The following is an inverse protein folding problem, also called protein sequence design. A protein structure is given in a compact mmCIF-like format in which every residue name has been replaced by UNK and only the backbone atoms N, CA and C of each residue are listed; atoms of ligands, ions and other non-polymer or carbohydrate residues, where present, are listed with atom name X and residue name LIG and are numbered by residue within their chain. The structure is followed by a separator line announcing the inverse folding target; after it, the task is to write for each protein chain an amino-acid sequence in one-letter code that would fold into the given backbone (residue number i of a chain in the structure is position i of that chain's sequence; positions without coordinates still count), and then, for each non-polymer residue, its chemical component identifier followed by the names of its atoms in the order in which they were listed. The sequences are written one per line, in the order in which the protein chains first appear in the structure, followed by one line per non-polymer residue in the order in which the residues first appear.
data_IF_825548215270
#
_entry.id   IF_825548215270
#
_cell.length_a   1.000
_cell.length_b   1.000
_cell.length_c   1.000
_cell.angle_alpha   90.00
_cell.angle_beta   90.00
_cell.angle_gamma   90.00
#
_symmetry.space_group_name_H-M   'P 1'
#
loop_
_entity.id
_entity.type
_entity.pdbx_description
1 polymer ?
#
# COMPACT_ATOMS: atom_id res chain seq x y z
N UNK A 1 -24.18 -3.48 -3.70
CA UNK A 1 -23.47 -1.91 -4.23
C UNK A 1 -22.44 -2.40 -3.00
N UNK A 2 -21.19 -2.46 -4.16
CA UNK A 2 -20.14 -3.04 -4.05
C UNK A 2 -19.32 -1.65 -3.76
N UNK A 3 -18.33 -2.12 -2.99
CA UNK A 3 -16.73 -1.53 -2.31
C UNK A 3 -16.31 -0.79 -3.77
N UNK A 4 -16.77 -0.02 -4.80
CA UNK A 4 -16.16 0.62 -5.70
C UNK A 4 -15.46 2.03 -5.72
N UNK A 5 -14.32 1.62 -6.48
CA UNK A 5 -13.08 2.12 -6.38
C UNK A 5 -13.48 4.42 -7.04
N UNK A 6 -12.75 4.65 -6.24
CA UNK A 6 -12.82 6.39 -5.78
C UNK A 6 -11.73 6.94 -6.14
N UNK A 7 -11.57 7.82 -6.24
CA UNK A 7 -10.07 8.91 -6.12
C UNK A 7 -10.34 10.24 -5.48
N UNK A 8 -9.37 10.37 -4.33
CA UNK A 8 -9.00 11.65 -3.53
C UNK A 8 -8.81 12.56 -4.63
N UNK A 9 -8.54 13.68 -4.13
CA UNK A 9 -7.75 14.86 -4.90
C UNK A 9 -6.96 15.37 -5.18
N UNK A 10 -6.16 14.38 -4.81
CA UNK A 10 -4.43 13.85 -5.15
C UNK A 10 -4.02 12.77 -5.85
N UNK A 11 -5.42 12.13 -6.75
CA UNK A 11 -5.53 11.02 -7.83
C UNK A 11 -5.12 9.85 -7.20
N UNK A 12 -5.36 9.94 -5.57
CA UNK A 12 -5.12 8.68 -4.59
C UNK A 12 -6.45 7.68 -4.80
N UNK A 13 -6.00 5.88 -5.28
CA UNK A 13 -7.10 5.71 -4.93
C UNK A 13 -7.93 5.06 -3.56
N UNK A 14 -8.89 5.75 -3.56
CA UNK A 14 -9.94 5.20 -2.21
C UNK A 14 -10.95 4.04 -2.44
N UNK A 15 -11.67 3.70 -1.77
CA UNK A 15 -12.68 3.15 -1.40
C UNK A 15 -14.48 3.80 -1.50
N UNK A 16 -15.47 3.18 -1.59
CA UNK A 16 -16.29 4.03 -1.60
C UNK A 16 -17.17 3.15 -0.18
N UNK A 17 -16.54 4.03 0.94
CA UNK A 17 -17.24 3.56 1.91
C UNK A 17 -18.34 4.42 3.02
N UNK A 18 -19.07 3.94 4.08
CA UNK A 18 -19.82 5.11 4.57
C UNK A 18 -18.69 5.73 5.32
N UNK A 19 -19.14 6.68 6.24
CA UNK A 19 -17.77 7.56 6.75
C UNK A 19 -17.95 6.90 7.91
N UNK A 20 -18.87 5.97 8.64
CA UNK A 20 -18.61 5.43 10.10
C UNK A 20 -17.20 4.77 9.62
N UNK A 21 -17.39 3.81 8.64
CA UNK A 21 -16.76 2.66 8.33
C UNK A 21 -15.53 2.71 7.99
N UNK A 22 -15.25 4.14 7.19
CA UNK A 22 -13.94 5.09 7.07
C UNK A 22 -12.99 5.08 8.40
N UNK A 23 -13.93 5.40 9.18
CA UNK A 23 -13.33 6.07 10.26
C UNK A 23 -12.42 4.99 11.21
N UNK A 24 -13.72 4.09 11.08
CA UNK A 24 -13.02 2.34 12.17
C UNK A 24 -11.73 1.63 11.40
N UNK A 25 -11.59 2.55 10.36
CA UNK A 25 -10.54 1.54 9.48
C UNK A 25 -9.22 2.56 9.29
N UNK A 26 -9.41 3.88 10.56
CA UNK A 26 -8.54 4.76 10.35
C UNK A 26 -7.98 5.63 8.63
N UNK A 27 -9.11 5.33 8.04
CA UNK A 27 -9.11 5.96 6.77
C UNK A 27 -9.32 7.94 6.87
N UNK A 28 -8.94 8.43 5.98
CA UNK A 28 -9.00 9.82 5.71
C UNK A 28 -10.52 9.89 4.50
N UNK A 29 -11.20 10.75 4.98
CA UNK A 29 -12.37 11.17 3.84
C UNK A 29 -11.87 11.83 2.90
N UNK A 30 -11.50 11.97 1.49
CA UNK A 30 -11.82 12.34 0.32
C UNK A 30 -12.79 12.65 -0.64
N UNK A 31 -13.45 13.34 -0.45
CA UNK A 31 -14.83 13.57 -1.75
C UNK A 31 -15.90 12.59 -1.11
N UNK A 32 -16.97 12.98 -2.15
CA UNK A 32 -18.37 11.91 -1.75
C UNK A 32 -18.28 10.65 -3.06
N UNK A 33 -19.14 10.09 -2.86
CA UNK A 33 -19.36 9.06 -3.65
C UNK A 33 -20.72 7.83 -3.54
N UNK A 34 -21.28 6.97 -4.22
CA UNK A 34 -22.56 6.69 -4.38
C UNK A 34 -23.60 7.71 -3.77
N UNK A 35 -23.90 8.34 -4.72
CA UNK A 35 -24.79 9.31 -5.10
C UNK A 35 -25.12 10.08 -3.43
N UNK A 36 -24.08 10.41 -2.83
CA UNK A 36 -23.91 11.02 -1.54
C UNK A 36 -24.33 10.04 0.06
N UNK A 37 -24.06 9.07 -0.64
CA UNK A 37 -23.97 8.02 1.00
C UNK A 37 -22.69 7.76 1.11
N UNK A 38 -22.03 7.74 0.04
CA UNK A 38 -20.94 7.02 0.76
C UNK A 38 -19.60 8.36 0.34
N UNK A 39 -18.49 8.15 1.45
CA UNK A 39 -17.82 9.02 1.24
C UNK A 39 -16.55 8.32 0.44
N UNK A 40 -15.31 8.90 -0.51
CA UNK A 40 -14.31 7.77 -0.62
C UNK A 40 -13.17 8.06 0.42
N UNK A 41 -12.41 6.62 0.77
CA UNK A 41 -11.92 6.17 1.35
C UNK A 41 -10.56 5.70 1.52
N UNK A 42 -9.39 6.89 1.53
CA UNK A 42 -8.58 6.57 1.50
C UNK A 42 -7.53 5.97 2.77
N UNK A 43 -7.26 4.60 2.42
CA UNK A 43 -6.61 3.89 3.77
C UNK A 43 -4.88 4.05 3.56
N UNK A 44 -4.50 4.90 4.73
CA UNK A 44 -2.93 4.69 4.64
C UNK A 44 -2.41 4.27 6.13
N UNK A 45 -1.43 3.29 5.44
CA UNK A 45 -0.58 2.77 7.05
C UNK A 45 0.97 2.15 6.44
N UNK A 46 1.46 2.49 7.89
CA UNK A 46 2.95 2.49 8.28
C UNK A 46 3.55 1.12 8.83
N UNK A 47 4.56 0.94 9.53
CA UNK A 47 5.27 0.04 10.06
C UNK A 47 4.32 -1.24 10.67
N UNK A 48 4.81 -2.52 11.08
CA UNK A 48 4.15 -3.10 11.68
C UNK A 48 2.52 -3.64 11.97
N UNK A 49 1.89 -2.57 10.60
CA UNK A 49 0.52 -2.66 10.54
C UNK A 49 0.04 -3.94 9.54
N UNK A 50 -1.26 -4.52 9.88
CA UNK A 50 -1.72 -5.59 9.13
C UNK A 50 -3.26 -4.81 8.25
N UNK A 51 -3.51 -5.18 6.84
CA UNK A 51 -4.77 -4.99 6.52
C UNK A 51 -5.78 -5.82 5.92
N UNK A 52 -6.52 -5.96 5.89
CA UNK A 52 -7.53 -6.30 4.74
C UNK A 52 -8.45 -5.80 4.03
N UNK A 53 -8.24 -4.74 3.72
CA UNK A 53 -8.49 -3.34 2.88
C UNK A 53 -8.12 -4.00 1.37
N UNK A 54 -9.12 -3.37 0.75
CA UNK A 54 -8.93 -3.65 -0.58
C UNK A 54 -7.88 -2.52 -1.49
N UNK A 55 -7.70 -1.68 -0.72
CA UNK A 55 -6.99 -1.18 -1.25
C UNK A 55 -6.36 0.05 -0.21
N UNK A 56 -4.88 0.14 0.09
CA UNK A 56 -3.89 0.55 0.77
C UNK A 56 -2.85 1.30 0.70
N UNK A 57 -2.30 2.20 0.85
CA UNK A 57 -1.12 3.29 0.81
C UNK A 57 -0.38 2.19 1.90
N UNK A 58 0.92 1.73 1.94
CA UNK A 58 1.96 1.99 2.54
C UNK A 58 3.46 3.21 2.89
N UNK A 59 3.63 3.21 3.58
CA UNK A 59 4.35 4.53 4.04
C UNK A 59 5.73 4.35 4.93
N UNK A 60 6.74 4.68 4.84
CA UNK A 60 8.12 4.52 5.89
C UNK A 60 7.23 5.28 6.77
N UNK A 61 7.93 5.71 8.18
CA UNK A 61 7.57 6.54 8.82
C UNK A 61 7.59 8.55 8.78
N UNK A 62 8.60 8.05 8.13
CA UNK A 62 9.16 9.79 7.85
C UNK A 62 8.37 9.94 6.61
N UNK A 63 7.52 9.42 6.33
CA UNK A 63 7.25 9.99 4.38
C UNK A 63 6.39 11.43 4.47
N UNK A 64 7.01 12.23 3.46
CA UNK A 64 7.42 11.86 2.59
C UNK A 64 9.50 12.44 2.71
N UNK A 65 9.57 12.49 3.95
CA UNK A 65 10.88 12.63 4.07
C UNK A 65 11.63 11.22 3.94
N UNK A 66 13.19 11.45 3.61
CA UNK A 66 13.88 10.08 3.85
C UNK A 66 14.19 9.85 5.63
N UNK A 67 13.50 8.48 5.40
CA UNK A 67 13.88 7.58 6.85
C UNK A 67 15.41 7.71 6.62
N UNK A 68 16.07 7.60 7.82
CA UNK A 68 17.22 7.34 8.05
C UNK A 68 17.37 5.94 9.47
N UNK A 69 16.05 5.72 9.93
CA UNK A 69 16.03 4.76 10.93
C UNK A 69 16.23 3.11 10.44
N UNK A 70 17.35 2.80 10.73
CA UNK A 70 17.66 1.33 10.47
C UNK A 70 16.87 0.64 11.16
N UNK A 71 15.66 0.32 10.66
CA UNK A 71 14.74 -0.68 11.59
C UNK A 71 14.27 -1.63 10.34
N UNK A 72 13.54 -2.53 10.21
CA UNK A 72 12.65 -3.23 9.39
C UNK A 72 11.13 -2.92 9.89
N UNK A 73 10.74 -2.32 8.23
CA UNK A 73 9.16 -1.42 8.37
C UNK A 73 8.86 -2.54 7.52
N UNK A 74 7.68 -3.52 8.41
CA UNK A 74 6.87 -4.62 7.34
C UNK A 74 5.65 -4.03 7.45
N UNK A 75 4.61 -4.36 6.46
CA UNK A 75 3.46 -4.20 6.56
C UNK A 75 3.10 -5.82 6.29
N UNK A 76 1.39 -6.35 6.36
CA UNK A 76 0.53 -7.44 6.04
C UNK A 76 -0.55 -7.51 5.44
N UNK A 77 -0.31 -7.58 4.49
CA UNK A 77 -1.78 -7.88 3.25
C UNK A 77 -2.72 -9.22 3.63
N UNK A 78 -3.76 -9.13 4.33
CA UNK A 78 -4.72 -10.31 4.68
C UNK A 78 -5.41 -10.50 3.62
N UNK A 79 -5.30 -11.19 2.33
CA UNK A 79 -6.39 -11.35 1.42
C UNK A 79 -7.21 -11.99 1.64
N UNK A 80 -8.96 -11.51 1.77
CA UNK A 80 -10.14 -12.73 2.50
C UNK A 80 -10.89 -12.57 1.81
N UNK A 81 -11.21 -12.28 0.73
CA UNK A 81 -11.77 -12.18 -0.40
C UNK A 81 -11.13 -13.53 -0.92
N UNK A 82 -12.47 -14.39 -1.40
CA UNK A 82 -11.84 -15.72 -2.19
C UNK A 82 -11.44 -15.76 -3.46
N UNK A 83 -12.18 -14.67 -4.15
CA UNK A 83 -12.55 -14.70 -5.30
C UNK A 83 -11.11 -13.39 -6.08
N UNK A 84 -10.26 -12.93 -5.20
CA UNK A 84 -9.06 -12.24 -5.64
C UNK A 84 -7.77 -13.16 -5.53
N UNK A 85 -7.63 -13.08 -6.97
CA UNK A 85 -6.17 -13.95 -7.07
C UNK A 85 -4.94 -13.48 -7.44
N UNK A 86 -5.22 -11.87 -7.14
CA UNK A 86 -3.43 -11.36 -7.97
C UNK A 86 -3.73 -10.03 -6.35
N UNK A 87 -2.36 -9.41 -5.84
CA UNK A 87 -2.21 -8.39 -5.63
C UNK A 87 -1.38 -7.69 -6.05
N UNK A 88 -1.73 -6.25 -6.50
CA UNK A 88 -0.90 -5.49 -7.26
C UNK A 88 -0.10 -4.37 -6.54
N UNK A 89 1.02 -4.31 -6.40
CA UNK A 89 1.96 -2.89 -5.72
C UNK A 89 1.96 -1.97 -6.80
N UNK A 90 2.04 -0.80 -6.48
CA UNK A 90 2.30 0.28 -7.22
C UNK A 90 3.18 0.75 -6.52
N UNK A 91 4.26 1.67 -6.98
CA UNK A 91 5.58 2.06 -6.40
C UNK A 91 5.40 4.06 -6.27
N UNK A 92 4.19 3.78 -5.79
CA UNK A 92 3.92 5.75 -6.00
C UNK A 92 5.01 6.55 -5.84
N UNK A 93 6.20 6.48 -4.91
CA UNK A 93 7.26 7.05 -4.38
C UNK A 93 7.95 5.83 -3.75
N UNK A 94 9.20 5.25 -4.19
CA UNK A 94 10.08 4.48 -3.98
C UNK A 94 11.74 4.58 -4.55
N UNK A 95 12.33 5.24 -3.55
CA UNK A 95 13.47 5.56 -3.18
C UNK A 95 14.53 4.72 -2.27
N UNK A 96 15.32 3.66 -2.56
CA UNK A 96 16.49 3.23 -1.14
C UNK A 96 17.60 3.44 -1.73
N UNK A 97 18.52 3.06 -0.61
CA UNK A 97 19.77 2.83 -1.29
C UNK A 97 20.51 2.05 -2.22
N UNK A 98 21.25 2.80 -3.14
CA UNK A 98 21.32 2.25 -4.71
C UNK A 98 22.26 0.76 -4.58
N UNK A 99 22.10 -0.39 -5.46
CA UNK A 99 22.60 -1.35 -5.60
C UNK A 99 24.07 -1.87 -5.92
N UNK A 100 24.62 -1.99 -5.13
CA UNK A 100 26.33 -2.35 -5.17
C UNK A 100 26.72 -3.31 -6.57
N UNK A 101 27.18 -3.23 -7.54
CA UNK A 101 27.08 -4.58 -8.43
C UNK A 101 26.02 -5.10 -9.05
N UNK A 102 24.98 -4.97 -9.00
CA UNK A 102 23.63 -5.24 -9.36
C UNK A 102 23.01 -5.96 -7.71
N UNK A 103 23.67 -5.91 -6.50
CA UNK A 103 22.79 -6.83 -4.90
C UNK A 103 22.93 -5.18 -4.51
N UNK A 104 21.55 -5.46 -3.83
CA UNK A 104 21.15 -4.75 -2.54
C UNK A 104 21.70 -5.42 -1.66
N UNK A 105 23.20 -4.42 -1.10
CA UNK A 105 23.61 -4.86 -0.03
C UNK A 105 22.86 -3.38 1.62
N UNK A 106 22.75 -2.72 1.07
CA UNK A 106 21.68 -1.80 1.72
C UNK A 106 20.61 -1.70 2.21
N UNK A 107 19.87 -1.22 1.92
CA UNK A 107 17.95 -0.94 2.33
C UNK A 107 17.53 -1.96 1.43
N UNK A 108 16.91 -2.60 1.53
CA UNK A 108 16.22 -4.05 0.98
C UNK A 108 14.47 -4.03 0.99
N UNK A 109 14.05 -3.81 -0.09
CA UNK A 109 12.40 -3.95 0.12
C UNK A 109 12.50 -5.71 -0.44
N UNK A 110 11.43 -6.55 -0.42
CA UNK A 110 11.00 -7.64 -0.29
C UNK A 110 9.66 -8.31 -0.10
N UNK A 111 9.18 -8.64 -0.90
CA UNK A 111 7.75 -9.23 -0.55
C UNK A 111 7.77 -10.66 -0.26
N UNK A 112 6.92 -10.87 0.44
CA UNK A 112 6.58 -12.18 0.74
C UNK A 112 5.33 -12.65 0.62
N UNK A 113 4.93 -13.72 0.40
CA UNK A 113 3.40 -14.51 -0.25
C UNK A 113 3.21 -15.91 0.61
N UNK A 114 2.46 -16.21 1.42
CA UNK A 114 2.10 -17.58 1.51
C UNK A 114 0.63 -17.91 1.58
N UNK A 115 0.85 -19.00 0.15
CA UNK A 115 -0.06 -19.89 -0.38
C UNK A 115 0.16 -19.58 -2.13
N UNK A 116 0.98 -19.66 -2.01
CA UNK A 116 1.23 -19.17 -4.06
C UNK A 116 2.41 -20.17 -3.82
N UNK A 117 3.05 -20.79 -5.11
CA UNK A 117 4.41 -21.53 -5.40
C UNK A 117 5.31 -20.14 -5.13
N UNK A 118 6.22 -20.54 -4.80
CA UNK A 118 7.57 -19.83 -4.95
C UNK A 118 7.68 -18.93 -5.93
N UNK A 119 7.03 -17.43 -6.17
CA UNK A 119 7.16 -16.20 -7.15
C UNK A 119 8.83 -16.24 -6.41
N UNK A 120 9.78 -16.02 -7.22
CA UNK A 120 11.19 -15.70 -7.58
C UNK A 120 10.74 -14.24 -7.55
N UNK A 121 10.09 -13.33 -6.10
CA UNK A 121 10.15 -12.01 -6.51
C UNK A 121 11.26 -11.81 -6.15
N UNK A 122 11.98 -10.85 -6.66
CA UNK A 122 13.33 -10.27 -6.74
C UNK A 122 13.21 -9.20 -5.72
N UNK A 123 14.16 -9.09 -4.88
CA UNK A 123 15.08 -7.79 -3.76
C UNK A 123 15.23 -6.58 -4.94
N UNK A 124 14.45 -5.64 -4.40
CA UNK A 124 14.46 -4.51 -4.83
C UNK A 124 15.30 -3.26 -4.11
N UNK A 125 15.85 -2.74 -4.73
CA UNK A 125 16.84 -0.98 -4.21
C UNK A 125 16.86 -0.23 -5.18
N UNK A 126 17.35 1.04 -5.16
CA UNK A 126 17.42 2.09 -5.77
C UNK A 126 15.75 2.99 -5.64
N UNK A 127 15.89 3.75 -7.01
CA UNK A 127 15.08 4.01 -7.25
C UNK A 127 13.96 3.39 -8.47
N UNK A 128 13.09 3.01 -7.93
CA UNK A 128 11.02 2.33 -8.61
C UNK A 128 10.20 2.85 -8.60
N UNK A 129 9.90 4.57 -8.22
CA UNK A 129 9.13 5.61 -8.73
C UNK A 129 8.50 5.67 -10.06
N UNK A 130 7.20 4.85 -9.90
CA UNK A 130 5.73 4.51 -10.67
C UNK A 130 6.38 3.63 -11.54
N UNK A 131 6.78 2.53 -10.92
CA UNK A 131 6.45 1.00 -11.33
C UNK A 131 5.81 0.15 -10.53
N UNK A 132 4.84 -0.87 -11.30
CA UNK A 132 3.91 -1.87 -11.02
C UNK A 132 4.52 -3.11 -11.22
#
# INVERSE_FOLDING_TARGET
MLNDQCFDASNQSGVCYTRLKCRLIGGAYSGICALGLGACCVVSQSCHKQTSDKVVYFKNPAHPQVDTSAQLCDMTVNVKDPDVCQVRLDFVDFQLDQPTLGDCIGDKFRVTASGGSPLDIPVLCGLNTNQH
#
